data_IF_893392542051
#
_entry.id   IF_893392542051
#
_cell.length_a   1.000
_cell.length_b   1.000
_cell.length_c   1.000
_cell.angle_alpha   90.00
_cell.angle_beta   90.00
_cell.angle_gamma   90.00
#
_symmetry.space_group_name_H-M   'P 1'
#
loop_
_entity.id
_entity.type
_entity.pdbx_description
1 polymer ?
#
# COMPACT_ATOMS: atom_id res chain seq x y z
N UNK A 1 -53.57 24.94 -15.14
CA UNK A 1 -52.94 24.30 -15.57
C UNK A 1 -52.45 24.03 -16.95
N UNK A 2 -51.14 23.51 -17.17
CA UNK A 2 -50.48 23.44 -18.32
C UNK A 2 -49.71 22.18 -18.05
N UNK A 3 -49.02 21.77 -19.42
CA UNK A 3 -48.17 20.53 -19.50
C UNK A 3 -46.97 20.87 -19.13
N UNK A 4 -46.04 20.04 -18.24
CA UNK A 4 -44.72 20.12 -18.39
C UNK A 4 -43.51 20.20 -19.50
N UNK A 5 -42.58 20.68 -19.24
CA UNK A 5 -41.47 21.18 -20.39
C UNK A 5 -41.21 19.83 -21.09
N UNK A 6 -41.23 18.79 -20.89
CA UNK A 6 -40.85 17.64 -21.37
C UNK A 6 -42.04 16.54 -21.82
N UNK A 7 -43.30 17.43 -22.02
CA UNK A 7 -44.40 16.35 -22.71
C UNK A 7 -44.65 16.82 -23.98
N UNK A 8 -44.76 15.54 -24.34
CA UNK A 8 -44.33 15.40 -26.13
C UNK A 8 -45.88 15.54 -26.41
N UNK A 9 -46.14 17.08 -27.19
CA UNK A 9 -47.18 17.45 -27.71
C UNK A 9 -48.18 16.64 -28.62
N UNK A 10 -47.58 15.90 -29.84
CA UNK A 10 -48.08 15.43 -31.28
C UNK A 10 -49.42 15.21 -31.09
N UNK A 11 -49.41 14.03 -30.28
CA UNK A 11 -50.19 13.14 -30.10
C UNK A 11 -50.77 13.12 -28.10
N UNK A 12 -52.00 13.15 -28.43
CA UNK A 12 -52.48 13.05 -26.44
C UNK A 12 -53.15 11.85 -26.34
N UNK A 13 -53.19 10.96 -25.36
CA UNK A 13 -54.22 9.62 -25.12
C UNK A 13 -55.26 10.04 -24.71
N UNK A 14 -56.83 9.96 -24.89
CA UNK A 14 -57.85 10.23 -24.52
C UNK A 14 -58.47 8.72 -24.17
N UNK A 15 -58.85 8.46 -23.54
CA UNK A 15 -59.99 7.18 -22.56
C UNK A 15 -61.22 8.04 -22.26
N UNK A 16 -62.61 7.57 -23.32
CA UNK A 16 -63.74 7.82 -22.47
C UNK A 16 -64.14 6.47 -22.45
N UNK A 17 -65.63 6.69 -21.17
CA UNK A 17 -66.36 5.27 -21.14
C UNK A 17 -67.58 5.68 -22.10
N UNK A 18 -67.72 4.51 -22.88
CA UNK A 18 -68.85 4.32 -24.18
C UNK A 18 -69.53 3.06 -22.90
N UNK A 19 -70.86 3.36 -22.34
CA UNK A 19 -71.59 2.31 -21.58
C UNK A 19 -70.52 1.31 -20.79
N UNK A 20 -70.34 0.09 -21.22
CA UNK A 20 -69.95 -1.02 -20.39
C UNK A 20 -68.58 -1.00 -20.93
N UNK A 21 -67.79 -0.33 -21.42
CA UNK A 21 -66.59 -0.48 -22.19
C UNK A 21 -66.03 0.96 -22.28
N UNK A 22 -64.73 0.55 -22.24
CA UNK A 22 -63.87 2.27 -22.79
C UNK A 22 -63.03 2.10 -24.37
N UNK A 23 -63.38 3.34 -24.69
CA UNK A 23 -62.63 3.50 -25.90
C UNK A 23 -61.35 4.55 -25.85
N UNK A 24 -60.61 4.12 -26.47
CA UNK A 24 -59.49 5.31 -27.02
C UNK A 24 -58.81 5.93 -28.20
N UNK A 25 -58.87 7.30 -27.59
CA UNK A 25 -58.83 8.12 -28.58
C UNK A 25 -57.62 8.63 -28.98
N UNK A 26 -56.59 8.90 -29.84
CA UNK A 26 -55.27 9.06 -30.41
C UNK A 26 -55.41 10.62 -31.16
N UNK A 27 -55.43 12.18 -30.33
CA UNK A 27 -55.96 12.84 -30.64
C UNK A 27 -54.55 13.62 -31.23
N UNK A 28 -54.70 13.84 -32.09
CA UNK A 28 -53.42 14.53 -32.65
C UNK A 28 -53.52 16.11 -32.34
N UNK A 29 -52.42 16.99 -32.37
CA UNK A 29 -52.33 18.29 -32.31
C UNK A 29 -53.17 19.22 -32.92
N UNK A 30 -53.03 18.95 -33.92
CA UNK A 30 -53.70 19.87 -35.11
C UNK A 30 -55.48 19.56 -35.14
N UNK A 31 -55.66 18.71 -34.10
CA UNK A 31 -57.63 18.34 -33.93
C UNK A 31 -57.64 19.04 -32.84
N UNK A 32 -56.59 19.42 -32.05
CA UNK A 32 -56.67 20.01 -30.42
C UNK A 32 -58.19 20.85 -30.15
N UNK A 33 -58.37 21.96 -31.22
CA UNK A 33 -59.12 22.64 -31.26
C UNK A 33 -60.71 22.12 -31.35
N UNK A 34 -60.66 21.39 -32.06
CA UNK A 34 -61.89 20.73 -32.81
C UNK A 34 -62.11 19.52 -31.84
N UNK A 35 -61.63 19.18 -31.47
CA UNK A 35 -62.05 17.48 -30.69
C UNK A 35 -63.17 17.97 -29.28
N UNK A 36 -63.83 17.24 -29.22
CA UNK A 36 -64.78 17.34 -28.53
C UNK A 36 -64.57 16.79 -26.74
N UNK A 37 -64.48 16.97 -25.44
CA UNK A 37 -64.46 16.77 -24.98
C UNK A 37 -65.87 16.24 -24.24
N UNK A 38 -66.12 15.28 -23.29
CA UNK A 38 -66.90 14.87 -22.34
C UNK A 38 -66.52 14.36 -21.27
N UNK A 39 -67.66 14.34 -20.81
CA UNK A 39 -67.52 14.25 -18.96
C UNK A 39 -66.97 12.67 -18.89
N UNK A 40 -66.25 12.95 -17.85
CA UNK A 40 -65.09 10.95 -17.56
C UNK A 40 -64.35 11.03 -18.53
N UNK A 41 -64.05 12.39 -19.40
CA UNK A 41 -62.53 11.80 -20.30
C UNK A 41 -61.47 11.69 -19.45
N UNK A 42 -60.55 10.77 -19.72
CA UNK A 42 -59.53 10.80 -19.02
C UNK A 42 -58.77 11.38 -20.28
N UNK A 43 -57.71 12.24 -20.31
CA UNK A 43 -56.46 12.76 -20.88
C UNK A 43 -55.29 12.34 -20.24
N UNK A 44 -54.57 11.56 -20.86
CA UNK A 44 -52.79 11.18 -20.86
C UNK A 44 -52.04 11.98 -21.80
N UNK A 45 -50.97 13.39 -21.28
CA UNK A 45 -50.04 13.47 -22.16
C UNK A 45 -48.72 12.56 -21.35
N UNK A 46 -48.01 11.90 -22.92
CA UNK A 46 -47.04 10.96 -22.73
C UNK A 46 -45.48 12.54 -22.35
N UNK A 47 -44.42 11.78 -22.06
CA UNK A 47 -43.43 12.54 -22.00
C UNK A 47 -42.61 12.25 -23.38
N UNK A 48 -41.78 13.17 -23.80
CA UNK A 48 -40.78 13.13 -25.17
C UNK A 48 -39.80 11.95 -24.65
N UNK A 49 -39.39 10.92 -25.56
CA UNK A 49 -38.93 9.81 -25.17
C UNK A 49 -37.41 10.47 -25.20
N UNK A 50 -36.52 9.74 -23.94
CA UNK A 50 -35.33 9.71 -23.34
C UNK A 50 -34.56 9.59 -24.67
N UNK A 51 -34.17 9.92 -25.93
CA UNK A 51 -33.57 9.44 -26.82
C UNK A 51 -32.65 10.41 -27.59
N UNK A 52 -31.90 10.02 -28.32
CA UNK A 52 -31.21 11.63 -28.62
C UNK A 52 -31.15 11.06 -30.62
N UNK A 53 -31.78 11.95 -31.03
CA UNK A 53 -31.64 11.89 -32.61
C UNK A 53 -30.09 11.62 -32.94
N UNK A 54 -29.35 12.63 -32.72
CA UNK A 54 -28.02 12.21 -33.34
C UNK A 54 -27.07 12.81 -31.94
N UNK A 55 -26.67 11.12 -31.50
CA UNK A 55 -25.71 11.39 -30.16
C UNK A 55 -25.02 10.73 -30.57
N UNK A 56 -23.49 10.97 -30.11
CA UNK A 56 -22.57 9.98 -30.31
C UNK A 56 -21.36 9.88 -28.91
N UNK A 57 -20.99 8.86 -28.93
CA UNK A 57 -19.82 9.29 -27.63
C UNK A 57 -18.82 9.39 -27.63
N UNK A 58 -17.51 9.55 -26.57
CA UNK A 58 -16.31 9.27 -26.43
C UNK A 58 -16.17 9.17 -25.40
N UNK A 59 -15.05 8.29 -24.82
CA UNK A 59 -14.87 7.73 -22.98
C UNK A 59 -13.24 7.55 -23.25
N UNK A 60 -12.88 7.33 -22.04
CA UNK A 60 -11.22 6.94 -21.86
C UNK A 60 -10.10 7.94 -22.08
N UNK A 61 -9.45 7.82 -22.35
CA UNK A 61 -7.96 8.49 -22.72
C UNK A 61 -8.17 9.12 -23.49
N UNK A 62 -8.99 10.75 -23.73
CA UNK A 62 -9.41 11.55 -24.48
C UNK A 62 -9.29 13.22 -23.43
N UNK A 63 -9.27 14.14 -23.40
CA UNK A 63 -9.44 15.07 -23.06
C UNK A 63 -10.37 15.65 -22.38
N UNK A 64 -11.57 15.37 -22.97
CA UNK A 64 -13.02 15.64 -23.06
C UNK A 64 -13.90 14.56 -23.08
N UNK A 65 -14.21 13.50 -21.72
CA UNK A 65 -14.82 12.47 -22.49
C UNK A 65 -16.49 13.19 -22.50
N UNK A 66 -17.23 12.53 -23.15
CA UNK A 66 -18.58 12.79 -23.02
C UNK A 66 -19.72 12.30 -24.18
N UNK A 67 -20.59 13.08 -24.68
CA UNK A 67 -21.40 13.56 -25.46
C UNK A 67 -21.08 14.10 -26.62
N UNK A 68 -21.54 13.68 -28.02
CA UNK A 68 -21.32 15.00 -28.66
C UNK A 68 -22.36 14.77 -29.74
N UNK A 69 -22.62 15.72 -30.64
CA UNK A 69 -23.61 15.84 -31.77
C UNK A 69 -22.85 15.35 -32.36
N UNK A 70 -23.79 14.26 -33.65
CA UNK A 70 -23.48 13.97 -34.81
C UNK A 70 -23.78 14.60 -35.94
N UNK A 71 -23.26 15.40 -36.55
CA UNK A 71 -22.73 16.21 -37.69
C UNK A 71 -21.90 16.20 -38.68
N UNK A 72 -21.78 16.92 -39.88
CA UNK A 72 -20.88 17.48 -40.47
C UNK A 72 -19.58 17.41 -39.84
N UNK A 73 -19.24 18.02 -38.41
CA UNK A 73 -18.29 18.29 -37.96
C UNK A 73 -17.85 17.12 -37.08
N UNK A 74 -18.45 16.30 -36.83
CA UNK A 74 -18.39 15.68 -36.21
C UNK A 74 -18.48 13.84 -36.15
N UNK A 75 -18.70 13.90 -37.52
CA UNK A 75 -19.15 12.58 -38.51
C UNK A 75 -18.32 11.59 -38.55
N UNK A 76 -17.06 11.88 -38.33
CA UNK A 76 -15.57 10.38 -38.04
C UNK A 76 -15.11 10.50 -36.87
N UNK A 77 -14.05 9.98 -36.40
CA UNK A 77 -14.06 9.16 -35.09
C UNK A 77 -12.30 10.15 -35.09
N UNK A 78 -11.93 10.63 -36.17
CA UNK A 78 -11.02 11.74 -36.19
C UNK A 78 -11.36 12.97 -35.28
N UNK A 79 -12.52 13.50 -36.17
CA UNK A 79 -13.18 14.61 -35.57
C UNK A 79 -13.96 14.63 -34.93
N UNK A 80 -14.07 13.26 -33.99
CA UNK A 80 -14.80 13.26 -32.52
C UNK A 80 -13.64 13.61 -31.50
N UNK A 81 -12.66 12.43 -32.09
CA UNK A 81 -11.12 13.26 -31.28
C UNK A 81 -10.73 14.50 -31.47
N UNK A 82 -11.23 15.12 -32.07
CA UNK A 82 -10.52 16.53 -32.45
C UNK A 82 -11.30 17.12 -31.69
N UNK A 83 -12.97 17.25 -31.63
CA UNK A 83 -13.81 17.87 -30.83
C UNK A 83 -13.57 17.49 -29.23
N UNK A 84 -13.33 16.37 -29.14
CA UNK A 84 -13.34 15.84 -27.95
C UNK A 84 -11.64 16.60 -27.51
N UNK A 85 -10.87 17.71 -27.60
CA UNK A 85 -9.69 18.07 -27.41
C UNK A 85 -8.44 17.49 -27.98
N UNK A 86 -8.96 16.17 -28.30
CA UNK A 86 -7.44 15.27 -28.55
C UNK A 86 -7.53 14.43 -27.29
N UNK A 87 -6.16 13.05 -28.38
CA UNK A 87 -6.15 11.83 -27.03
C UNK A 87 -4.71 12.57 -25.93
N UNK A 88 -4.95 11.67 -24.98
CA UNK A 88 -4.45 12.35 -23.58
C UNK A 88 -3.22 11.13 -24.15
N UNK A 89 -1.55 11.72 -23.45
CA UNK A 89 -0.35 11.02 -23.88
C UNK A 89 -0.42 9.56 -23.47
N UNK A 90 -1.64 9.18 -22.36
CA UNK A 90 -1.40 7.89 -22.13
C UNK A 90 -2.25 7.19 -22.97
N UNK A 91 -2.87 7.37 -23.86
CA UNK A 91 -4.28 7.11 -25.06
C UNK A 91 -3.12 5.95 -25.70
N UNK A 92 -3.82 4.35 -25.52
CA UNK A 92 -3.79 3.41 -25.75
C UNK A 92 -4.08 3.19 -27.26
N UNK A 93 -2.73 3.50 -28.54
CA UNK A 93 -2.95 4.00 -30.09
C UNK A 93 -3.60 2.72 -30.92
N UNK A 94 -2.89 1.19 -30.19
CA UNK A 94 -3.17 0.31 -31.18
C UNK A 94 -4.39 0.10 -31.66
N UNK A 95 -5.29 0.14 -30.26
CA UNK A 95 -6.42 -0.50 -30.50
C UNK A 95 -7.29 0.41 -29.80
N UNK A 96 -8.09 1.07 -30.04
CA UNK A 96 -9.79 1.45 -29.63
C UNK A 96 -10.83 0.98 -29.93
N UNK A 97 -12.10 0.85 -29.14
CA UNK A 97 -13.12 0.39 -29.77
C UNK A 97 -14.61 0.80 -29.86
N UNK A 98 -14.99 0.97 -31.31
CA UNK A 98 -16.40 1.64 -31.62
C UNK A 98 -17.48 0.84 -31.07
N UNK A 99 -18.51 0.48 -30.19
CA UNK A 99 -19.57 0.25 -30.09
C UNK A 99 -20.37 0.73 -31.23
N UNK A 100 -21.18 0.13 -32.11
CA UNK A 100 -22.28 0.89 -32.89
C UNK A 100 -23.33 -0.48 -32.51
N UNK A 101 -24.96 0.76 -32.70
CA UNK A 101 -26.09 -0.29 -32.31
C UNK A 101 -26.64 -0.55 -33.68
N UNK A 102 -26.45 -1.28 -33.94
CA UNK A 102 -27.66 -2.24 -35.44
C UNK A 102 -29.16 -2.23 -35.14
N UNK A 103 -29.78 -2.39 -36.24
CA UNK A 103 -30.94 -1.71 -36.79
C UNK A 103 -31.76 -2.90 -35.60
N UNK A 104 -31.26 -3.97 -35.30
CA UNK A 104 -31.51 -4.94 -34.34
C UNK A 104 -31.82 -4.41 -33.13
N UNK A 105 -31.06 -3.56 -32.60
CA UNK A 105 -30.92 -3.08 -31.51
C UNK A 105 -29.43 -3.52 -30.86
N UNK A 106 -28.92 -4.67 -31.47
CA UNK A 106 -27.36 -5.43 -31.01
C UNK A 106 -26.64 -4.58 -31.24
N UNK A 107 -25.55 -4.80 -30.33
CA UNK A 107 -24.28 -3.97 -30.51
C UNK A 107 -23.34 -4.60 -31.18
N UNK A 108 -22.44 -3.83 -31.65
CA UNK A 108 -21.45 -4.07 -32.52
C UNK A 108 -19.85 -3.57 -31.96
N UNK A 109 -18.91 -4.42 -32.12
CA UNK A 109 -17.91 -4.14 -31.61
C UNK A 109 -16.88 -3.92 -33.02
N UNK A 110 -16.83 -2.76 -32.93
CA UNK A 110 -15.32 -2.39 -34.67
C UNK A 110 -13.89 -1.53 -33.27
N UNK A 111 -12.91 -2.70 -33.88
CA UNK A 111 -11.39 -2.56 -33.29
C UNK A 111 -10.84 -1.54 -34.02
N UNK A 112 -10.46 -0.34 -34.07
CA UNK A 112 -10.16 0.87 -34.47
C UNK A 112 -8.42 1.30 -34.40
N UNK A 113 -7.51 1.05 -35.03
CA UNK A 113 -6.01 1.17 -34.89
C UNK A 113 -6.22 2.81 -35.04
N UNK A 114 -6.16 3.10 -33.99
CA UNK A 114 -5.68 4.85 -33.73
C UNK A 114 -4.54 5.60 -33.94
N UNK A 115 -3.41 4.52 -33.93
CA UNK A 115 -2.11 4.78 -34.42
C UNK A 115 -1.80 5.14 -36.47
N UNK A 116 -2.19 4.14 -37.01
CA UNK A 116 -2.59 4.08 -38.34
C UNK A 116 -3.40 5.62 -38.52
N UNK A 117 -4.71 5.15 -38.37
CA UNK A 117 -6.17 6.62 -38.29
C UNK A 117 -5.12 7.96 -38.37
N UNK A 118 -4.75 8.02 -36.70
CA UNK A 118 -3.79 9.43 -37.18
C UNK A 118 -2.51 9.37 -37.56
N UNK A 119 -1.74 8.74 -38.23
CA UNK A 119 -1.00 8.84 -39.12
C UNK A 119 -1.69 9.24 -40.84
N UNK A 120 -2.90 8.89 -40.99
CA UNK A 120 -3.56 8.71 -42.16
C UNK A 120 -3.04 7.76 -43.38
N UNK A 121 -2.84 6.40 -42.47
CA UNK A 121 -2.15 5.45 -43.09
C UNK A 121 -4.00 4.07 -43.20
N UNK A 122 -4.56 4.58 -42.73
CA UNK A 122 -5.46 3.87 -42.38
C UNK A 122 -7.05 5.23 -42.58
N UNK A 123 -7.98 4.14 -43.52
CA UNK A 123 -9.51 5.15 -43.73
C UNK A 123 -10.23 5.47 -42.02
N UNK A 124 -10.81 7.20 -42.59
CA UNK A 124 -11.22 7.48 -41.11
C UNK A 124 -12.73 7.03 -41.60
N UNK A 125 -13.36 6.16 -40.36
CA UNK A 125 -14.13 5.23 -40.09
C UNK A 125 -15.83 6.53 -39.86
N UNK A 126 -16.51 6.24 -41.08
CA UNK A 126 -18.20 7.44 -40.63
C UNK A 126 -18.85 6.70 -39.20
N UNK A 127 -18.84 7.46 -38.48
CA UNK A 127 -19.59 7.54 -37.20
C UNK A 127 -20.99 7.85 -37.48
N UNK A 128 -22.14 6.67 -36.74
CA UNK A 128 -23.55 6.70 -36.87
C UNK A 128 -23.98 7.01 -35.27
N UNK A 129 -25.21 6.98 -35.44
CA UNK A 129 -26.48 7.47 -34.15
C UNK A 129 -25.83 6.28 -33.64
N UNK A 130 -25.58 7.06 -32.13
CA UNK A 130 -25.00 5.75 -30.84
C UNK A 130 -24.26 5.25 -30.75
N UNK A 131 -23.33 5.85 -31.94
CA UNK A 131 -21.86 5.69 -31.70
C UNK A 131 -21.59 5.42 -30.29
N UNK A 132 -20.24 4.99 -29.55
CA UNK A 132 -19.63 5.10 -28.63
C UNK A 132 -18.41 4.31 -29.12
N UNK A 133 -17.34 5.66 -28.58
CA UNK A 133 -15.67 5.53 -29.10
C UNK A 133 -15.62 5.23 -27.31
N UNK A 134 -13.86 4.08 -27.10
CA UNK A 134 -14.04 4.12 -26.16
C UNK A 134 -12.24 3.77 -26.04
N UNK A 135 -11.82 4.44 -25.41
CA UNK A 135 -9.86 4.68 -26.11
C UNK A 135 -9.64 4.49 -24.74
N UNK A 136 -9.07 3.14 -24.12
CA UNK A 136 -8.42 2.94 -23.28
C UNK A 136 -6.93 3.54 -23.00
N UNK A 137 -6.97 3.97 -21.87
CA UNK A 137 -5.31 4.30 -20.68
C UNK A 137 -4.44 3.21 -21.02
N UNK A 138 -2.84 3.29 -21.70
CA UNK A 138 -1.65 2.49 -21.20
C UNK A 138 -1.89 2.11 -19.43
N UNK A 139 -1.92 3.12 -18.75
CA UNK A 139 -2.05 3.20 -17.58
C UNK A 139 -3.22 2.51 -16.47
N UNK A 140 -4.74 1.96 -17.40
CA UNK A 140 -5.29 1.59 -17.66
C UNK A 140 -5.11 -0.41 -17.94
N UNK A 141 -4.65 -0.83 -18.77
CA UNK A 141 -4.07 -2.18 -19.23
C UNK A 141 -2.59 -2.28 -18.50
N UNK A 142 -1.57 -1.85 -18.53
CA UNK A 142 -0.58 -1.59 -17.94
C UNK A 142 -0.27 -1.61 -16.32
N UNK A 143 -0.91 -2.67 -15.58
CA UNK A 143 -1.18 -1.74 -14.13
C UNK A 143 0.21 -0.97 -13.62
N UNK A 144 0.82 -0.19 -13.36
CA UNK A 144 1.95 0.09 -12.78
C UNK A 144 2.27 -0.98 -11.60
N UNK A 145 3.16 -1.55 -11.39
CA UNK A 145 3.76 -2.19 -10.36
C UNK A 145 4.46 -1.84 -9.42
N UNK A 146 4.19 -2.50 -8.35
CA UNK A 146 4.86 -2.09 -7.63
C UNK A 146 6.51 -2.67 -6.96
N UNK A 147 7.21 -2.00 -6.44
CA UNK A 147 8.54 -2.67 -5.38
C UNK A 147 8.01 -2.75 -4.06
N UNK A 148 9.01 -3.42 -3.72
CA UNK A 148 9.00 -3.68 -2.26
C UNK A 148 10.81 -4.04 -1.77
N UNK A 149 10.54 -3.13 -0.54
CA UNK A 149 11.68 -3.21 0.34
C UNK A 149 11.45 -3.26 1.59
N UNK A 150 12.51 -4.49 2.45
CA UNK A 150 12.07 -4.61 3.29
C UNK A 150 13.54 -4.59 4.33
N UNK A 151 13.95 -4.76 5.42
CA UNK A 151 14.93 -4.45 6.25
C UNK A 151 15.05 -3.42 6.88
N UNK A 152 16.30 -3.02 7.12
CA UNK A 152 17.22 -1.96 8.08
C UNK A 152 16.82 -0.35 7.00
N UNK A 153 15.76 0.04 6.50
CA UNK A 153 15.58 0.74 5.60
C UNK A 153 14.25 1.70 6.95
N UNK A 154 14.07 3.19 6.92
CA UNK A 154 13.28 3.55 8.04
C UNK A 154 11.63 3.41 7.60
N UNK A 155 11.36 3.21 6.30
CA UNK A 155 10.09 2.74 6.04
C UNK A 155 10.30 1.99 4.89
N UNK A 156 10.19 0.73 5.49
CA UNK A 156 10.04 -0.81 4.67
C UNK A 156 8.61 -0.47 4.31
N UNK A 157 7.90 -1.45 3.04
CA UNK A 157 6.89 -1.40 2.41
C UNK A 157 7.34 -1.65 1.13
N UNK A 158 5.68 -1.52 0.36
CA UNK A 158 5.87 -1.17 -1.09
C UNK A 158 5.87 0.10 -1.43
N UNK A 159 6.25 0.27 -2.40
CA UNK A 159 6.46 1.77 -3.31
C UNK A 159 5.82 1.54 -4.80
N UNK A 160 5.31 2.64 -5.30
CA UNK A 160 5.17 3.12 -6.75
C UNK A 160 5.90 2.85 -7.40
N UNK A 161 5.96 1.69 -8.78
CA UNK A 161 7.13 1.67 -9.28
C UNK A 161 6.98 2.67 -10.63
N UNK A 162 8.52 3.39 -10.80
CA UNK A 162 8.60 4.26 -12.16
C UNK A 162 9.94 3.73 -12.62
N UNK A 163 9.85 4.05 -14.01
CA UNK A 163 10.88 3.70 -15.07
C UNK A 163 12.10 4.49 -14.82
N UNK A 164 13.23 3.51 -14.94
CA UNK A 164 14.24 4.28 -14.49
C UNK A 164 14.82 4.21 -13.09
N UNK A 165 13.49 3.39 -12.26
CA UNK A 165 14.17 3.82 -10.88
C UNK A 165 15.44 2.62 -10.48
N UNK A 166 16.49 3.06 -9.45
CA UNK A 166 17.20 2.21 -9.30
C UNK A 166 17.12 1.88 -7.73
N UNK A 167 17.70 0.99 -6.79
CA UNK A 167 18.19 0.37 -5.90
C UNK A 167 18.03 1.61 -4.81
N UNK A 168 18.92 2.62 -5.29
CA UNK A 168 19.29 3.70 -4.19
C UNK A 168 18.20 4.82 -4.21
N UNK A 169 16.84 5.00 -5.56
CA UNK A 169 16.16 5.67 -5.32
C UNK A 169 14.91 5.22 -4.80
N UNK A 170 14.95 3.37 -4.63
CA UNK A 170 14.03 3.08 -3.98
C UNK A 170 14.17 3.22 -1.98
N UNK A 171 15.48 3.17 -1.94
CA UNK A 171 16.00 3.55 -0.44
C UNK A 171 15.62 4.86 -0.23
N UNK A 172 16.06 5.83 -0.87
CA UNK A 172 15.57 7.22 -0.42
C UNK A 172 13.95 7.27 -0.71
N UNK A 173 12.97 6.78 -1.01
CA UNK A 173 11.80 6.67 -1.01
C UNK A 173 11.28 6.31 0.00
N UNK A 174 12.11 5.05 0.55
CA UNK A 174 11.73 4.43 2.12
C UNK A 174 12.53 5.13 3.45
N UNK A 175 13.01 6.51 2.81
CA UNK A 175 13.16 7.32 3.51
C UNK A 175 14.78 7.22 4.36
N UNK A 176 15.74 6.55 3.92
CA UNK A 176 17.11 6.40 3.65
C UNK A 176 17.19 5.04 4.52
N UNK A 177 18.63 4.76 4.69
CA UNK A 177 18.93 3.61 5.40
C UNK A 177 19.25 3.44 7.13
N UNK A 178 18.71 2.88 7.47
CA UNK A 178 19.03 2.84 9.28
C UNK A 178 20.61 2.47 9.58
N UNK A 179 21.01 3.48 10.60
CA UNK A 179 22.79 3.07 11.12
C UNK A 179 22.70 1.77 11.04
N UNK A 180 22.22 0.57 11.23
CA UNK A 180 21.96 -0.54 11.46
C UNK A 180 22.23 -1.44 9.68
N UNK A 181 22.18 -0.28 9.00
CA UNK A 181 22.01 -1.35 7.74
C UNK A 181 23.69 -1.48 6.85
N UNK A 182 23.03 -2.62 6.36
CA UNK A 182 24.49 -2.38 5.63
C UNK A 182 24.53 -1.99 3.83
N UNK A 183 25.67 -1.12 4.11
CA UNK A 183 25.92 -0.88 2.52
C UNK A 183 26.58 -1.40 1.53
N UNK A 184 27.37 -3.00 1.79
CA UNK A 184 27.98 -3.77 0.81
C UNK A 184 27.03 -4.57 0.39
N UNK A 185 26.18 -5.24 1.12
CA UNK A 185 24.86 -6.41 0.80
C UNK A 185 23.43 -5.90 0.83
N UNK A 186 22.81 -5.34 -0.34
CA UNK A 186 21.87 -5.33 -1.00
C UNK A 186 21.15 -6.58 -1.82
N UNK A 187 19.96 -7.07 -1.21
CA UNK A 187 19.85 -7.97 -2.35
C UNK A 187 18.33 -7.98 -3.08
N UNK A 188 18.31 -7.77 -4.12
CA UNK A 188 17.52 -7.85 -5.10
C UNK A 188 17.05 -9.11 -5.73
N UNK A 189 15.54 -9.63 -5.14
CA UNK A 189 15.02 -10.47 -5.93
C UNK A 189 13.88 -10.41 -7.02
N UNK A 190 14.23 -10.83 -8.11
CA UNK A 190 12.91 -10.29 -9.65
C UNK A 190 12.70 -11.76 -9.80
N UNK A 191 11.35 -11.90 -9.63
CA UNK A 191 10.78 -13.08 -10.08
C UNK A 191 10.85 -13.16 -12.28
N UNK A 192 10.66 -14.60 -12.15
CA UNK A 192 10.80 -14.57 -13.81
C UNK A 192 9.28 -14.58 -14.30
N UNK A 193 9.13 -13.72 -15.22
CA UNK A 193 7.90 -13.84 -15.62
C UNK A 193 8.22 -14.06 -17.70
N UNK A 194 7.53 -15.15 -17.98
CA UNK A 194 7.35 -15.89 -19.09
C UNK A 194 5.88 -15.83 -19.80
N UNK A 195 5.50 -14.95 -19.95
CA UNK A 195 4.33 -15.27 -20.59
C UNK A 195 4.02 -16.08 -21.99
N UNK A 196 5.10 -16.67 -22.59
CA UNK A 196 4.90 -17.27 -23.52
C UNK A 196 4.98 -19.00 -23.00
N UNK A 197 5.43 -19.16 -21.81
CA UNK A 197 5.79 -20.60 -21.59
C UNK A 197 4.48 -21.65 -21.32
N UNK A 198 5.21 -22.95 -21.88
CA UNK A 198 4.10 -23.94 -21.66
C UNK A 198 4.09 -24.54 -20.97
N UNK A 199 5.27 -24.88 -19.70
CA UNK A 199 5.87 -25.71 -19.32
C UNK A 199 6.13 -24.88 -17.91
N UNK A 200 6.08 -25.70 -16.65
CA UNK A 200 6.43 -24.83 -15.48
C UNK A 200 7.92 -24.84 -15.28
N UNK A 201 8.73 -24.20 -15.04
CA UNK A 201 10.06 -24.57 -14.42
C UNK A 201 9.87 -23.92 -12.79
N UNK A 202 11.08 -24.53 -12.15
CA UNK A 202 11.49 -24.59 -11.15
C UNK A 202 12.19 -23.54 -10.57
N UNK A 203 12.74 -22.54 -11.49
CA UNK A 203 13.26 -21.75 -11.63
C UNK A 203 12.38 -20.10 -11.58
N UNK A 204 12.01 -19.76 -9.80
CA UNK A 204 10.87 -18.92 -10.03
C UNK A 204 11.33 -17.68 -9.82
N UNK A 205 12.77 -17.31 -9.81
CA UNK A 205 13.29 -15.96 -9.40
C UNK A 205 14.87 -16.11 -9.84
N UNK A 206 15.14 -14.78 -10.20
CA UNK A 206 16.20 -14.40 -9.74
C UNK A 206 16.91 -13.03 -8.78
N UNK A 207 18.11 -13.35 -8.57
CA UNK A 207 18.79 -12.49 -7.03
C UNK A 207 19.91 -12.06 -8.06
N UNK A 208 20.23 -10.89 -7.23
CA UNK A 208 21.02 -9.76 -7.62
C UNK A 208 21.83 -9.30 -6.14
N UNK A 209 23.00 -9.17 -5.83
CA UNK A 209 23.46 -8.26 -4.75
C UNK A 209 23.94 -6.99 -5.38
N UNK A 210 23.58 -5.88 -4.51
CA UNK A 210 24.00 -4.62 -4.97
C UNK A 210 24.98 -4.11 -3.93
N UNK A 211 26.09 -3.66 -4.18
CA UNK A 211 26.84 -2.64 -3.18
C UNK A 211 26.70 -1.13 -3.23
N UNK A 212 26.40 -0.47 -2.27
CA UNK A 212 26.35 0.96 -2.68
C UNK A 212 27.24 1.50 -1.69
N UNK A 213 28.87 1.57 -2.96
CA UNK A 213 30.38 2.32 -2.64
C UNK A 213 29.81 3.51 -2.26
N UNK A 214 29.37 4.32 -2.61
CA UNK A 214 29.39 5.83 -2.49
C UNK A 214 27.87 6.27 -1.91
N UNK A 215 27.63 5.70 -1.08
CA UNK A 215 25.92 5.62 -0.21
C UNK A 215 24.59 5.67 -0.92
N UNK A 216 24.13 6.86 -1.07
CA UNK A 216 23.05 7.37 -2.12
C UNK A 216 23.54 8.15 -2.88
N UNK A 217 24.68 8.64 -3.23
CA UNK A 217 25.22 9.53 -4.28
C UNK A 217 24.92 9.38 -5.47
N UNK A 218 24.77 10.27 -6.71
CA UNK A 218 24.46 10.68 -7.72
C UNK A 218 25.73 10.18 -8.60
N UNK A 219 25.79 9.43 -9.37
CA UNK A 219 26.80 9.53 -10.10
C UNK A 219 27.76 8.29 -10.84
N UNK A 220 26.79 7.12 -10.05
CA UNK A 220 27.75 5.31 -10.19
C UNK A 220 26.66 5.35 -11.88
N UNK A 221 27.58 4.92 -12.66
CA UNK A 221 26.87 4.22 -14.03
C UNK A 221 26.39 2.67 -14.04
N UNK A 222 26.86 2.05 -12.78
CA UNK A 222 26.38 0.66 -12.44
C UNK A 222 25.38 0.26 -11.38
N UNK A 223 24.04 1.17 -11.74
CA UNK A 223 23.24 0.68 -10.35
C UNK A 223 21.88 -0.36 -11.35
N UNK A 224 21.92 -1.52 -10.57
CA UNK A 224 20.88 -1.98 -11.34
C UNK A 224 19.57 -1.40 -11.35
N UNK A 225 18.98 -1.10 -12.42
CA UNK A 225 17.56 -1.33 -12.98
C UNK A 225 16.40 -1.82 -12.52
N UNK A 226 15.34 -1.02 -11.44
CA UNK A 226 14.43 -2.09 -10.65
C UNK A 226 13.48 -2.66 -11.85
N UNK A 227 12.53 -3.54 -12.11
CA UNK A 227 11.98 -3.46 -12.72
C UNK A 227 10.05 -3.72 -11.34
N UNK A 228 9.48 -3.92 -12.12
CA UNK A 228 7.41 -3.67 -11.52
C UNK A 228 7.61 -5.21 -10.30
N UNK A 229 7.40 -5.45 -9.82
CA UNK A 229 8.00 -6.36 -8.75
C UNK A 229 8.64 -6.61 -7.85
N UNK A 230 9.80 -6.30 -8.11
CA UNK A 230 11.52 -6.60 -7.88
C UNK A 230 11.24 -6.07 -6.02
N UNK A 231 11.74 -7.27 -5.19
CA UNK A 231 12.01 -7.32 -3.74
C UNK A 231 13.55 -6.98 -3.34
N UNK A 232 13.52 -5.52 -2.39
CA UNK A 232 14.82 -5.17 -1.94
C UNK A 232 14.81 -5.99 -0.47
N UNK A 233 15.77 -6.01 -0.31
CA UNK A 233 16.37 -6.51 1.22
C UNK A 233 17.47 -5.80 1.36
N UNK A 234 17.53 -5.03 2.56
CA UNK A 234 18.81 -4.25 3.21
C UNK A 234 18.61 -4.81 4.09
N UNK A 235 20.22 -5.88 4.22
CA UNK A 235 20.38 -6.41 5.52
C UNK A 235 20.83 -5.34 6.56
N UNK A 236 20.88 -6.09 7.47
CA UNK A 236 21.71 -5.51 8.75
C UNK A 236 23.31 -5.87 8.70
N UNK A 237 24.10 -4.86 9.01
CA UNK A 237 24.97 -5.46 9.09
C UNK A 237 25.68 -6.11 10.25
N UNK A 238 26.53 -6.94 9.83
CA UNK A 238 27.24 -8.32 11.09
C UNK A 238 28.04 -7.05 11.90
N UNK A 239 28.52 -6.35 11.49
CA UNK A 239 29.18 -5.54 12.76
C UNK A 239 28.72 -4.44 13.07
N UNK A 240 27.61 -3.92 13.12
CA UNK A 240 26.27 -3.58 13.86
C UNK A 240 26.30 -3.85 15.27
N UNK A 241 26.77 -2.79 16.12
CA UNK A 241 26.38 -3.40 17.85
C UNK A 241 25.50 -2.46 18.33
N UNK A 242 24.09 -2.72 18.48
CA UNK A 242 23.57 -1.90 19.46
C UNK A 242 23.65 -1.32 20.91
N UNK A 243 24.37 -0.23 21.00
CA UNK A 243 24.69 0.56 21.91
C UNK A 243 23.96 -0.54 23.66
N UNK A 244 24.90 -1.30 24.17
CA UNK A 244 24.17 -1.49 25.52
C UNK A 244 24.51 -0.51 26.35
N UNK A 245 23.67 -0.45 27.69
CA UNK A 245 24.28 0.27 29.03
C UNK A 245 23.69 -0.28 29.91
N UNK A 246 24.39 -0.57 30.94
CA UNK A 246 24.30 -0.62 32.50
C UNK A 246 24.36 0.27 33.80
N UNK A 247 23.65 -0.03 34.70
CA UNK A 247 23.60 0.74 35.60
C UNK A 247 24.39 0.75 36.98
N UNK A 248 24.99 1.20 37.36
CA UNK A 248 25.85 0.61 38.85
C UNK A 248 25.04 2.09 39.90
N UNK A 249 25.00 1.58 41.45
CA UNK A 249 24.15 2.17 42.14
C UNK A 249 24.89 1.95 43.49
N UNK A 250 24.60 2.66 44.61
CA UNK A 250 25.28 2.80 45.89
C UNK A 250 26.21 3.03 45.86
N UNK A 251 27.75 2.04 47.05
CA UNK A 251 28.58 2.46 47.11
C UNK A 251 29.55 2.08 46.14
N UNK A 252 29.81 2.91 45.69
CA UNK A 252 30.78 3.36 44.12
C UNK A 252 31.04 4.83 44.09
N UNK A 253 32.39 4.73 43.55
CA UNK A 253 32.79 6.55 43.69
C UNK A 253 32.01 7.35 42.36
N UNK A 254 31.77 6.84 41.28
CA UNK A 254 30.84 7.19 40.46
C UNK A 254 29.46 6.31 40.36
N UNK A 255 28.58 6.81 40.75
CA UNK A 255 27.16 6.23 40.27
C UNK A 255 26.80 6.18 38.92
N UNK A 256 26.09 6.08 38.20
CA UNK A 256 25.11 6.06 37.27
C UNK A 256 25.11 5.06 36.18
N UNK A 257 24.70 5.28 34.45
CA UNK A 257 24.88 4.62 33.43
C UNK A 257 26.23 4.64 33.15
N UNK A 258 26.51 3.49 32.47
CA UNK A 258 27.78 3.20 32.09
C UNK A 258 27.59 2.52 30.55
N UNK A 259 28.26 3.06 29.56
CA UNK A 259 28.30 1.95 28.10
C UNK A 259 28.97 1.15 28.27
N UNK A 260 28.31 -0.19 27.84
CA UNK A 260 29.09 -1.69 27.30
C UNK A 260 30.03 -1.24 26.35
N UNK A 261 31.64 -1.12 26.19
CA UNK A 261 32.63 -1.20 25.04
C UNK A 261 32.60 -2.14 24.65
N UNK A 262 32.45 -3.75 25.16
CA UNK A 262 32.87 -5.07 24.90
C UNK A 262 31.63 -6.22 24.99
N UNK A 263 32.02 -6.65 24.15
CA UNK A 263 30.61 -7.93 24.34
C UNK A 263 30.54 -8.62 25.69
N UNK A 264 32.02 -9.09 26.27
CA UNK A 264 32.17 -9.58 27.51
C UNK A 264 32.68 -8.84 28.44
N UNK A 265 32.51 -7.62 28.84
CA UNK A 265 32.96 -7.01 29.95
C UNK A 265 32.23 -7.16 31.02
N UNK A 266 32.65 -7.09 32.23
CA UNK A 266 32.70 -7.65 33.52
C UNK A 266 32.38 -6.92 34.52
N UNK A 267 31.57 -7.38 35.81
CA UNK A 267 31.43 -6.79 37.00
C UNK A 267 32.61 -6.11 37.50
N UNK A 268 33.81 -6.58 37.06
CA UNK A 268 34.76 -5.57 37.56
C UNK A 268 35.35 -4.63 36.40
N UNK A 269 35.15 -4.59 35.55
CA UNK A 269 35.66 -3.72 34.16
C UNK A 269 34.70 -2.90 34.92
N UNK A 270 32.96 -2.79 35.02
CA UNK A 270 32.08 -2.04 35.63
C UNK A 270 33.04 -1.44 36.78
N UNK A 271 32.98 -1.85 37.98
CA UNK A 271 33.55 -1.46 39.22
C UNK A 271 34.79 -0.22 39.02
N UNK A 272 35.68 -0.86 37.89
CA UNK A 272 36.79 -0.20 37.54
C UNK A 272 36.38 0.87 36.86
N UNK A 273 35.34 1.04 35.97
CA UNK A 273 34.98 2.78 35.49
C UNK A 273 34.17 3.29 36.49
N UNK A 274 33.87 2.90 37.41
CA UNK A 274 32.98 3.81 38.39
C UNK A 274 33.73 4.24 38.94
N UNK A 275 35.22 4.16 39.37
CA UNK A 275 36.02 4.50 40.12
C UNK A 275 36.78 3.95 41.23
N UNK A 276 35.96 2.36 41.31
CA UNK A 276 36.15 1.32 42.28
C UNK A 276 34.86 1.68 43.31
N UNK A 277 34.78 1.00 44.43
CA UNK A 277 34.61 1.13 45.38
C UNK A 277 34.63 2.35 46.84
N UNK A 278 33.37 2.50 47.29
CA UNK A 278 33.63 3.54 48.15
C UNK A 278 34.01 2.69 49.51
N UNK A 279 34.71 3.69 50.31
CA UNK A 279 35.42 3.19 51.75
C UNK A 279 34.17 2.37 52.74
N UNK A 280 32.88 2.88 52.67
CA UNK A 280 31.71 2.21 53.18
C UNK A 280 30.48 1.58 52.51
N UNK A 281 32.05 0.66 51.21
CA UNK A 281 31.25 -0.34 50.44
C UNK A 281 31.30 -1.69 51.13
N UNK A 282 29.68 -2.38 51.21
CA UNK A 282 29.65 -3.57 51.46
C UNK A 282 29.60 -4.49 50.41
N UNK A 283 30.51 -5.06 49.69
CA UNK A 283 30.54 -6.03 48.39
C UNK A 283 29.80 -7.37 48.32
N UNK A 284 30.11 -7.82 49.51
CA UNK A 284 29.32 -9.20 49.72
C UNK A 284 27.68 -8.61 50.09
N UNK A 285 27.35 -7.76 50.30
CA UNK A 285 25.61 -7.60 50.00
C UNK A 285 25.33 -7.02 48.86
N UNK A 286 26.51 -7.01 47.81
CA UNK A 286 26.06 -6.67 45.98
C UNK A 286 25.42 -7.38 46.08
N UNK A 287 24.21 -6.50 44.77
CA UNK A 287 23.24 -7.42 44.10
C UNK A 287 23.04 -6.61 42.57
N UNK A 288 22.94 -7.60 42.08
CA UNK A 288 22.90 -7.69 40.59
C UNK A 288 21.32 -7.93 39.96
N UNK A 289 20.37 -7.19 39.28
CA UNK A 289 19.72 -7.05 38.71
C UNK A 289 19.50 -6.80 37.52
N UNK A 290 18.74 -8.18 36.57
CA UNK A 290 18.98 -8.56 35.34
C UNK A 290 17.66 -8.38 34.35
N UNK A 291 17.56 -8.15 33.54
CA UNK A 291 16.08 -8.11 32.57
C UNK A 291 15.79 -9.41 31.98
N UNK A 292 14.74 -9.72 32.26
CA UNK A 292 15.18 -11.07 31.12
C UNK A 292 14.53 -10.62 29.92
N UNK A 293 15.16 -11.97 29.10
CA UNK A 293 14.69 -11.70 27.85
C UNK A 293 13.51 -12.19 27.04
N UNK A 294 13.20 -11.82 26.26
CA UNK A 294 11.81 -11.99 25.49
C UNK A 294 10.71 -13.48 25.58
N UNK A 295 12.14 -14.53 25.36
CA UNK A 295 11.99 -15.83 25.50
C UNK A 295 11.81 -16.64 26.81
N UNK A 296 12.34 -16.12 28.14
CA UNK A 296 12.56 -16.09 29.50
C UNK A 296 11.21 -15.96 29.88
N UNK A 297 9.81 -14.01 29.19
CA UNK A 297 9.23 -14.24 29.99
C UNK A 297 8.15 -14.63 29.40
N UNK A 298 8.64 -14.80 27.60
CA UNK A 298 7.35 -16.18 27.22
C UNK A 298 7.61 -17.09 28.18
N UNK A 299 8.38 -17.92 28.24
CA UNK A 299 8.44 -19.05 29.16
C UNK A 299 7.79 -18.77 30.63
N UNK A 300 7.85 -17.83 31.29
CA UNK A 300 7.53 -17.82 32.79
C UNK A 300 6.15 -17.13 32.55
N UNK A 301 5.35 -16.67 31.35
CA UNK A 301 3.98 -16.35 31.02
C UNK A 301 3.77 -17.83 30.65
N UNK A 302 4.22 -18.63 30.36
CA UNK A 302 3.49 -19.97 30.07
C UNK A 302 3.52 -20.66 30.88
N UNK A 303 4.09 -20.79 31.83
CA UNK A 303 4.23 -21.22 33.03
C UNK A 303 3.67 -20.91 34.04
N UNK A 304 3.02 -19.79 34.21
CA UNK A 304 2.05 -19.47 34.85
C UNK A 304 0.73 -19.71 34.20
N UNK A 305 0.64 -19.55 32.72
CA UNK A 305 -0.96 -19.95 32.06
C UNK A 305 -1.17 -21.74 32.66
N UNK A 306 0.04 -22.91 32.54
CA UNK A 306 -0.20 -24.16 33.07
C UNK A 306 -0.55 -24.23 34.78
N UNK A 307 0.16 -23.50 35.45
CA UNK A 307 -0.63 -23.46 36.60
C UNK A 307 -1.94 -22.73 37.22
N UNK A 308 -2.30 -22.35 36.33
CA UNK A 308 -3.78 -21.54 36.35
C UNK A 308 -5.06 -22.76 35.56
N UNK A 309 -4.55 -22.74 34.62
CA UNK A 309 -5.24 -23.82 34.38
C UNK A 309 -5.68 -25.01 35.49
N UNK A 310 -4.85 -25.50 35.90
CA UNK A 310 -4.98 -26.42 37.04
C UNK A 310 -5.99 -26.42 37.91
N UNK A 311 -6.45 -25.08 38.47
CA UNK A 311 -6.88 -24.84 39.74
C UNK A 311 -8.42 -24.19 39.39
N UNK A 312 -9.16 -24.58 38.61
CA UNK A 312 -10.56 -24.50 38.56
C UNK A 312 -11.36 -23.34 39.14
N UNK A 313 -10.91 -22.18 39.29
CA UNK A 313 -11.64 -21.14 40.08
C UNK A 313 -11.02 -19.51 38.70
N UNK A 314 -11.86 -19.08 38.30
CA UNK A 314 -12.23 -18.21 37.73
C UNK A 314 -11.24 -17.48 37.01
N UNK A 315 -11.10 -17.00 35.40
CA UNK A 315 -10.49 -16.53 34.51
C UNK A 315 -10.28 -15.10 34.91
N UNK A 316 -8.70 -15.12 35.88
CA UNK A 316 -8.08 -13.89 36.00
C UNK A 316 -7.95 -13.51 34.75
N UNK A 317 -7.87 -12.13 34.50
CA UNK A 317 -7.60 -11.50 32.92
C UNK A 317 -5.92 -11.93 33.03
N UNK A 318 -5.59 -12.32 32.34
CA UNK A 318 -4.13 -12.00 32.16
C UNK A 318 -3.25 -11.30 31.62
N UNK A 319 -4.11 -9.72 31.59
CA UNK A 319 -3.96 -8.36 31.67
C UNK A 319 -3.88 -7.97 32.64
N UNK A 320 -3.80 -8.58 33.70
CA UNK A 320 -3.53 -7.77 35.07
C UNK A 320 -2.08 -8.40 35.54
N UNK A 321 -1.60 -9.39 35.36
CA UNK A 321 -0.39 -9.94 35.85
C UNK A 321 1.09 -8.67 35.23
N UNK A 322 0.88 -8.27 36.37
CA UNK A 322 2.30 -7.51 35.65
C UNK A 322 3.45 -8.84 36.40
N UNK A 323 3.88 -9.24 35.46
CA UNK A 323 5.17 -10.40 35.25
C UNK A 323 6.53 -9.36 35.19
N UNK A 324 7.05 -9.42 36.83
CA UNK A 324 8.52 -8.65 37.27
C UNK A 324 8.86 -9.01 35.98
N UNK A 325 9.87 -7.76 35.05
CA UNK A 325 10.41 -7.97 34.04
C UNK A 325 12.07 -8.82 34.00
N UNK A 326 12.25 -8.36 35.80
CA UNK A 326 13.69 -8.38 36.19
C UNK A 326 13.65 -9.34 36.78
N UNK A 327 15.05 -10.11 37.57
CA UNK A 327 15.23 -10.73 38.44
C UNK A 327 16.62 -10.53 39.37
N UNK A 328 16.51 -11.05 40.09
CA UNK A 328 17.87 -11.09 40.71
C UNK A 328 18.96 -11.87 40.50
N UNK A 329 20.31 -11.59 40.34
CA UNK A 329 21.55 -12.80 40.18
C UNK A 329 22.30 -13.06 40.71
N UNK A 330 22.50 -13.98 41.66
CA UNK A 330 23.41 -14.02 42.59
C UNK A 330 24.89 -13.84 41.72
N UNK A 331 25.61 -12.73 42.92
CA UNK A 331 26.87 -12.30 42.65
C UNK A 331 27.65 -12.32 43.93
N UNK A 332 28.99 -12.81 43.52
CA UNK A 332 30.12 -12.73 44.26
C UNK A 332 30.83 -11.81 44.65
N UNK A 333 30.61 -9.85 44.42
CA UNK A 333 31.58 -9.05 43.92
C UNK A 333 33.00 -9.28 44.55
N UNK A 334 32.85 -9.76 45.92
CA UNK A 334 33.83 -9.12 46.39
C UNK A 334 35.15 -10.53 45.91
N UNK A 335 34.65 -11.96 45.62
CA UNK A 335 35.35 -12.56 44.75
C UNK A 335 36.06 -12.43 43.59
N UNK A 336 35.07 -11.41 42.72
CA UNK A 336 34.88 -10.87 41.06
C UNK A 336 36.12 -10.42 41.24
N UNK A 337 36.04 -9.44 42.36
CA UNK A 337 36.77 -8.25 42.41
C UNK A 337 38.37 -9.30 42.67
N UNK A 338 38.52 -10.11 43.41
CA UNK A 338 39.57 -10.30 43.70
C UNK A 338 40.31 -11.05 43.10
N UNK A 339 39.60 -11.55 42.00
CA UNK A 339 39.98 -12.78 40.41
C UNK A 339 39.41 -12.03 39.35
N UNK A 340 39.71 -10.99 38.96
CA UNK A 340 39.32 -10.09 37.39
C UNK A 340 38.85 -11.67 36.33
N UNK A 341 38.13 -12.06 35.89
CA UNK A 341 37.65 -12.91 34.57
C UNK A 341 37.31 -14.34 34.99
N UNK A 342 37.39 -14.42 36.70
CA UNK A 342 37.06 -15.74 36.88
C UNK A 342 35.45 -15.95 36.61
N UNK A 343 34.83 -17.60 37.08
CA UNK A 343 33.52 -17.27 37.20
C UNK A 343 32.61 -16.80 37.26
N UNK A 344 33.15 -16.32 38.66
CA UNK A 344 32.39 -15.59 39.95
C UNK A 344 32.29 -13.87 38.89
N UNK A 345 33.37 -13.55 38.48
CA UNK A 345 32.89 -12.35 37.60
C UNK A 345 32.08 -12.72 36.60
N UNK A 346 31.21 -11.86 36.56
CA UNK A 346 30.17 -12.09 35.44
C UNK A 346 29.86 -11.58 34.34
N UNK A 347 30.03 -11.99 33.07
CA UNK A 347 29.39 -10.93 32.10
C UNK A 347 28.06 -9.80 32.43
N UNK A 348 28.29 -9.01 32.05
CA UNK A 348 27.59 -7.95 32.18
C UNK A 348 26.47 -8.10 31.04
N UNK A 349 25.26 -7.92 30.97
CA UNK A 349 23.89 -7.52 30.12
C UNK A 349 23.00 -6.02 29.72
N UNK A 350 23.15 -5.90 28.46
CA UNK A 350 22.11 -4.37 28.70
C UNK A 350 20.60 -4.45 29.63
N UNK A 351 21.02 -3.54 29.95
CA UNK A 351 20.11 -3.33 31.47
C UNK A 351 20.14 -4.00 32.97
N UNK A 352 21.22 -4.45 32.55
CA UNK A 352 21.81 -4.70 34.53
C UNK A 352 22.20 -3.73 34.96
N UNK A 353 21.44 -3.66 36.06
CA UNK A 353 21.21 -2.81 37.46
C UNK A 353 22.39 -3.50 38.75
N UNK A 354 23.38 -2.90 38.69
CA UNK A 354 24.18 -3.42 40.01
C UNK A 354 24.28 -1.99 41.25
N UNK A 355 23.66 -3.08 42.53
CA UNK A 355 23.49 -2.16 43.64
C UNK A 355 24.61 -2.52 44.28
N UNK A 356 25.16 -1.72 44.80
CA UNK A 356 26.02 -1.80 46.25
C UNK A 356 25.82 -1.24 47.61
N UNK A 357 25.48 -2.02 48.40
CA UNK A 357 25.20 -1.41 49.61
C UNK A 357 26.07 -0.69 50.24
N UNK A 358 25.93 0.16 51.66
CA UNK A 358 26.86 0.43 52.17
C UNK A 358 27.02 -0.61 53.56
N UNK A 359 27.94 -1.02 53.77
CA UNK A 359 28.02 -1.63 55.35
C UNK A 359 27.86 -0.93 56.49
N UNK A 360 26.44 -1.60 57.00
CA UNK A 360 26.13 -0.84 58.48
C UNK A 360 26.53 -1.81 59.24
N UNK A 361 27.04 -1.16 60.61
CA UNK A 361 27.98 -2.05 61.72
C UNK A 361 27.16 -2.36 62.97
#
# INVERSE_FOLDING_TARGET
GGVTGDAYRNTVRLVRRSGREKQIYNVDQQDYDNFILTDNDEVSVEAVLGRFSNKVEIHGAVYRAGMYQLDSVTGTIKRLIQQAEGLRGDAFLNRALLRREREDLSHEMIPVDLKKLMAGTAPDLPLQKNDVLYISSIKELEKEGVLFIYGDVAKPGYFPFARNMSVQDLILKAGGLLESASTVRIDVSRRIKDPKSVSSSTVIGKSFTVELKNGLLIGESNTLKLEPYDMVFVRRSPGYQKQANVTVNGEVTFTGNYALTKKNERLSDLIAKAGGLSKSAYAKGARLMRRMTADEIRQKQDAVRFATKGTGKDSVSLSSLEVDQTYSVGIELEKALAKPKSDEDLVLREGDVLFVPKYVS
#
